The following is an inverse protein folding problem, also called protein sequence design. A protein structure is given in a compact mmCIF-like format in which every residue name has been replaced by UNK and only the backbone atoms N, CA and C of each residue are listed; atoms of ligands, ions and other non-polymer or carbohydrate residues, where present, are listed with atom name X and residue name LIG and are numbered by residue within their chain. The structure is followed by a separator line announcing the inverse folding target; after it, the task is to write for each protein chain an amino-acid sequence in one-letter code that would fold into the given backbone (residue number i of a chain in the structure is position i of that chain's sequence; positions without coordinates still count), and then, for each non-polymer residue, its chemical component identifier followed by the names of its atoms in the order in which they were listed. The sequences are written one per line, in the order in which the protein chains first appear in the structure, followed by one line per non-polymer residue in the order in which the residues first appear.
data_IF_249576146587
#
_entry.id   IF_249576146587
#
_cell.length_a   1.000
_cell.length_b   1.000
_cell.length_c   1.000
_cell.angle_alpha   90.00
_cell.angle_beta   90.00
_cell.angle_gamma   90.00
#
_symmetry.space_group_name_H-M   'P 1'
#
loop_
_entity.id
_entity.type
_entity.pdbx_description
1 polymer ?
#
# COMPACT_ATOMS: atom_id res chain seq x y z
N UNK A 1 -32.05 -30.69 25.54
CA UNK A 1 -31.78 -31.66 24.55
C UNK A 1 -30.96 -30.94 22.92
N UNK A 2 -29.52 -29.95 23.27
CA UNK A 2 -29.76 -30.21 21.76
C UNK A 2 -28.31 -29.81 21.76
N UNK A 3 -27.52 -30.76 21.89
CA UNK A 3 -25.65 -30.77 21.81
C UNK A 3 -25.33 -32.21 21.09
N UNK A 4 -26.93 -33.07 20.95
CA UNK A 4 -26.26 -34.35 19.87
C UNK A 4 -26.66 -34.51 18.34
N UNK A 5 -27.19 -33.63 17.97
CA UNK A 5 -27.60 -33.58 16.22
C UNK A 5 -26.39 -32.98 15.74
N UNK A 6 -25.05 -32.41 16.23
CA UNK A 6 -23.90 -32.51 15.58
C UNK A 6 -22.57 -33.43 15.61
N UNK A 7 -23.05 -34.56 16.51
CA UNK A 7 -21.73 -35.73 15.78
C UNK A 7 -22.80 -36.01 15.01
N UNK A 8 -23.96 -36.25 14.59
CA UNK A 8 -24.81 -37.61 13.34
C UNK A 8 -24.07 -36.94 12.37
N UNK A 9 -24.10 -35.66 12.16
CA UNK A 9 -23.79 -35.07 10.85
C UNK A 9 -22.35 -35.58 10.17
N UNK A 10 -21.00 -35.60 11.22
CA UNK A 10 -19.49 -35.89 10.94
C UNK A 10 -19.66 -37.05 10.98
N UNK A 11 -20.17 -38.21 10.90
CA UNK A 11 -20.21 -39.88 10.58
C UNK A 11 -20.28 -40.53 9.01
N UNK A 12 -20.94 -39.35 8.30
CA UNK A 12 -21.45 -39.66 6.93
C UNK A 12 -20.33 -39.56 5.71
N UNK A 13 -19.47 -38.81 5.82
CA UNK A 13 -18.32 -38.31 4.44
C UNK A 13 -16.81 -38.87 5.45
N UNK A 14 -16.99 -40.60 5.00
CA UNK A 14 -16.07 -40.75 4.80
C UNK A 14 -16.33 -41.96 4.11
N UNK A 15 -15.68 -41.85 2.81
CA UNK A 15 -15.05 -42.90 1.85
C UNK A 15 -14.64 -42.42 0.59
N UNK A 16 -13.82 -42.83 -0.21
CA UNK A 16 -13.56 -42.56 -1.79
C UNK A 16 -13.29 -41.26 -2.07
N UNK A 17 -11.78 -41.05 -2.95
CA UNK A 17 -11.43 -41.68 -3.69
C UNK A 17 -9.48 -41.70 -3.45
N UNK A 18 -8.64 -41.88 -3.16
CA UNK A 18 -7.81 -42.07 -3.41
C UNK A 18 -6.95 -41.17 -4.67
N UNK A 19 -5.67 -40.61 -5.04
CA UNK A 19 -4.39 -40.55 -5.83
C UNK A 19 -3.67 -40.14 -5.40
N UNK A 20 -2.64 -40.55 -4.67
CA UNK A 20 -1.22 -40.12 -4.56
C UNK A 20 0.21 -39.57 -5.48
N UNK A 21 0.53 -38.95 -5.56
CA UNK A 21 1.93 -38.10 -6.05
C UNK A 21 3.24 -38.65 -5.43
N UNK A 22 3.71 -39.42 -6.32
CA UNK A 22 5.22 -40.16 -5.85
C UNK A 22 6.53 -38.40 -6.46
N UNK A 23 7.21 -38.36 -5.41
CA UNK A 23 8.35 -37.45 -5.51
C UNK A 23 9.32 -38.52 -6.27
N UNK A 24 10.57 -38.00 -6.88
CA UNK A 24 11.58 -38.76 -7.18
C UNK A 24 12.49 -37.59 -8.10
N UNK A 25 13.48 -36.91 -7.44
CA UNK A 25 15.13 -37.15 -7.83
C UNK A 25 15.82 -36.86 -8.68
N UNK A 26 16.78 -36.12 -8.62
CA UNK A 26 17.80 -35.99 -9.54
C UNK A 26 17.84 -37.44 -10.64
N UNK A 27 17.95 -36.93 -11.69
CA UNK A 27 19.74 -37.38 -12.56
C UNK A 27 20.05 -36.90 -14.25
N UNK A 28 21.51 -36.65 -14.37
CA UNK A 28 21.79 -35.51 -15.69
C UNK A 28 21.52 -36.87 -16.43
N UNK A 29 21.72 -36.54 -17.88
CA UNK A 29 22.33 -36.56 -19.19
C UNK A 29 21.46 -36.86 -20.07
N UNK A 30 21.54 -36.98 -21.53
CA UNK A 30 21.78 -37.24 -22.90
C UNK A 30 20.44 -37.08 -23.66
N UNK A 31 20.13 -36.50 -24.72
CA UNK A 31 19.28 -36.70 -26.02
C UNK A 31 18.65 -34.95 -26.35
N UNK A 32 18.70 -34.50 -27.57
CA UNK A 32 18.98 -34.49 -28.82
C UNK A 32 18.48 -33.87 -29.28
N UNK A 33 19.29 -33.13 -30.34
CA UNK A 33 19.14 -31.48 -31.32
C UNK A 33 18.08 -31.98 -32.79
N UNK A 34 16.51 -31.62 -32.49
CA UNK A 34 15.84 -32.26 -33.63
C UNK A 34 16.84 -30.88 -34.85
N UNK A 35 16.83 -31.48 -35.89
CA UNK A 35 17.06 -30.66 -36.83
C UNK A 35 16.09 -28.92 -37.49
N UNK A 36 16.40 -28.14 -37.65
CA UNK A 36 15.63 -27.12 -38.06
C UNK A 36 15.19 -27.23 -39.84
N UNK A 37 13.96 -27.54 -40.51
CA UNK A 37 13.58 -27.82 -41.53
C UNK A 37 13.74 -26.63 -43.00
N UNK A 38 14.28 -25.86 -42.80
CA UNK A 38 14.92 -24.74 -43.26
C UNK A 38 16.00 -24.37 -44.19
N UNK A 39 17.04 -25.53 -44.29
CA UNK A 39 18.38 -24.84 -44.90
C UNK A 39 18.50 -25.82 -45.74
N UNK A 40 18.22 -24.38 -47.06
CA UNK A 40 18.71 -25.96 -48.26
C UNK A 40 19.28 -24.69 -48.97
N UNK A 41 20.68 -25.34 -49.35
CA UNK A 41 21.89 -24.85 -49.78
C UNK A 41 21.71 -24.20 -51.37
N UNK A 42 22.36 -22.95 -51.31
CA UNK A 42 23.28 -22.54 -52.67
C UNK A 42 24.94 -22.32 -52.17
N UNK A 43 25.25 -23.15 -53.36
CA UNK A 43 27.04 -22.71 -53.42
C UNK A 43 27.58 -22.28 -54.41
N UNK A 44 28.06 -20.88 -54.39
CA UNK A 44 28.98 -20.65 -55.20
C UNK A 44 29.98 -19.50 -55.05
N UNK A 45 31.46 -20.07 -55.32
CA UNK A 45 32.25 -19.20 -54.63
C UNK A 45 32.66 -17.98 -55.07
N UNK A 46 32.70 -16.68 -54.54
CA UNK A 46 32.71 -15.53 -54.83
C UNK A 46 33.64 -14.65 -53.37
N UNK A 47 35.10 -14.44 -53.81
CA UNK A 47 35.98 -13.70 -53.32
C UNK A 47 35.87 -12.29 -53.31
N UNK A 48 35.66 -12.07 -52.05
CA UNK A 48 35.60 -10.49 -51.62
C UNK A 48 35.86 -10.09 -50.33
N UNK A 49 36.68 -9.41 -49.99
CA UNK A 49 37.52 -8.83 -48.59
C UNK A 49 36.54 -8.22 -48.14
N UNK A 50 36.33 -7.44 -46.91
CA UNK A 50 36.55 -6.93 -45.74
C UNK A 50 36.06 -5.73 -45.80
N UNK A 51 34.65 -5.27 -44.68
CA UNK A 51 34.58 -4.34 -43.90
C UNK A 51 33.80 -4.96 -42.17
N UNK A 52 34.16 -4.47 -41.74
CA UNK A 52 33.19 -4.54 -40.34
C UNK A 52 32.18 -3.74 -40.41
N UNK A 53 31.01 -4.07 -40.67
CA UNK A 53 29.86 -3.43 -40.35
C UNK A 53 29.99 -3.33 -38.51
N UNK A 54 30.11 -2.13 -38.33
CA UNK A 54 29.72 -1.73 -36.61
C UNK A 54 27.76 -2.28 -36.76
N UNK A 55 27.88 -3.18 -36.16
CA UNK A 55 26.61 -3.46 -35.53
C UNK A 55 26.59 -3.20 -33.99
N UNK A 56 25.49 -1.65 -34.74
CA UNK A 56 24.91 -1.26 -33.10
C UNK A 56 24.38 -1.59 -32.52
N UNK A 57 24.42 -2.89 -32.03
CA UNK A 57 23.70 -3.43 -30.88
C UNK A 57 23.06 -2.80 -29.81
N UNK A 58 22.35 -1.89 -30.29
CA UNK A 58 21.25 -0.98 -29.14
C UNK A 58 20.64 -1.92 -27.97
N UNK A 59 21.61 -1.76 -27.06
CA UNK A 59 21.18 -2.23 -25.50
C UNK A 59 19.88 -2.08 -24.86
N UNK A 60 18.97 -2.73 -25.33
CA UNK A 60 17.95 -2.38 -24.83
C UNK A 60 17.39 -2.82 -23.08
N UNK A 61 18.35 -2.94 -22.54
CA UNK A 61 18.95 -3.68 -21.23
C UNK A 61 19.20 -2.52 -20.45
N UNK A 62 17.95 -1.62 -19.73
CA UNK A 62 18.08 -0.91 -18.52
C UNK A 62 16.88 -0.08 -18.19
N UNK A 63 15.80 -0.07 -19.17
CA UNK A 63 14.43 0.29 -18.51
C UNK A 63 13.76 -0.12 -17.27
N UNK A 64 13.39 -1.40 -17.57
CA UNK A 64 12.57 -1.81 -16.69
C UNK A 64 12.64 -2.42 -15.26
N UNK A 65 14.09 -2.52 -14.92
CA UNK A 65 14.55 -2.66 -13.76
C UNK A 65 14.32 -1.34 -12.67
N UNK A 66 14.54 -0.26 -13.07
CA UNK A 66 14.36 1.01 -12.74
C UNK A 66 13.17 1.62 -12.49
N UNK A 67 11.86 0.92 -13.40
CA UNK A 67 11.07 1.87 -13.22
C UNK A 67 9.81 0.61 -11.63
N UNK A 68 10.57 -0.62 -12.16
CA UNK A 68 9.90 -1.57 -10.80
C UNK A 68 10.16 -1.32 -9.81
N UNK A 69 11.72 -0.99 -9.28
CA UNK A 69 12.19 -0.02 -7.96
C UNK A 69 11.53 0.79 -7.39
N UNK A 70 11.39 1.83 -8.52
CA UNK A 70 10.67 2.92 -8.04
C UNK A 70 9.38 2.43 -7.54
N UNK A 71 8.30 1.74 -8.04
CA UNK A 71 6.85 1.58 -7.83
C UNK A 71 7.22 0.67 -6.58
N UNK A 72 7.92 -0.07 -5.90
CA UNK A 72 8.47 -0.95 -5.25
C UNK A 72 8.95 0.30 -3.71
N UNK A 73 9.47 1.22 -4.40
CA UNK A 73 10.10 2.63 -2.73
C UNK A 73 8.68 3.33 -2.92
N UNK A 74 7.68 3.49 -3.98
CA UNK A 74 6.40 4.13 -3.95
C UNK A 74 6.09 3.22 -2.80
N UNK A 75 5.52 2.04 -2.75
CA UNK A 75 4.73 0.59 -2.03
C UNK A 75 5.41 0.97 -0.50
N UNK A 76 6.35 0.87 -0.83
CA UNK A 76 7.32 0.83 0.45
C UNK A 76 6.74 1.96 1.44
N UNK A 77 6.90 3.17 0.89
CA UNK A 77 6.63 4.14 1.25
C UNK A 77 4.79 4.46 1.77
N UNK A 78 4.19 3.75 0.86
CA UNK A 78 3.06 4.26 1.17
C UNK A 78 2.81 2.92 3.10
N UNK A 79 3.26 2.16 2.89
CA UNK A 79 2.90 1.10 3.92
C UNK A 79 3.75 1.71 5.32
N UNK A 80 5.20 2.35 5.23
CA UNK A 80 5.43 3.24 5.81
C UNK A 80 4.56 4.60 6.60
N UNK A 81 3.53 4.84 5.69
CA UNK A 81 2.54 5.58 6.01
C UNK A 81 1.76 5.71 6.87
N UNK A 82 1.14 4.16 6.15
CA UNK A 82 0.23 3.67 6.96
C UNK A 82 0.51 3.14 8.56
N UNK A 83 1.80 2.97 8.86
CA UNK A 83 2.28 2.58 10.08
C UNK A 83 2.36 3.86 10.87
N UNK A 84 2.65 5.12 10.14
CA UNK A 84 2.69 6.61 10.94
C UNK A 84 1.30 6.55 11.52
N UNK A 85 0.91 6.68 10.48
CA UNK A 85 -0.91 7.10 11.29
C UNK A 85 -1.68 5.78 12.07
N UNK A 86 -0.99 4.72 11.77
CA UNK A 86 -1.26 3.62 13.44
C UNK A 86 -0.73 4.16 14.61
N UNK A 87 0.46 4.52 14.52
CA UNK A 87 1.16 5.62 15.83
C UNK A 87 0.54 6.66 16.08
N UNK A 88 0.00 7.03 15.45
CA UNK A 88 -0.61 8.39 15.58
C UNK A 88 -1.78 8.17 16.38
N UNK A 89 -2.81 7.19 16.16
CA UNK A 89 -4.10 6.41 16.40
C UNK A 89 -3.36 6.11 18.28
N UNK A 90 -2.30 5.20 18.10
CA UNK A 90 -2.06 4.68 19.68
C UNK A 90 -1.32 5.64 20.06
N UNK A 91 -0.71 6.63 19.73
CA UNK A 91 -0.68 7.74 20.90
C UNK A 91 -1.51 8.47 21.30
N UNK A 92 -2.58 8.92 20.63
CA UNK A 92 -4.38 9.36 21.04
C UNK A 92 -4.94 8.25 22.24
N UNK A 93 -4.19 7.02 22.15
CA UNK A 93 -5.02 6.59 23.32
C UNK A 93 -4.34 6.12 24.22
N UNK A 94 -3.17 6.67 24.19
CA UNK A 94 -1.93 6.47 24.88
C UNK A 94 -2.32 8.11 25.72
N UNK A 95 -2.42 8.55 25.46
CA UNK A 95 -2.93 10.23 25.60
C UNK A 95 -4.37 10.13 26.26
N UNK A 96 -5.08 9.30 26.05
CA UNK A 96 -6.50 9.35 26.64
C UNK A 96 -6.46 8.61 27.87
N UNK A 97 -5.78 7.71 27.76
CA UNK A 97 -5.23 6.62 29.38
C UNK A 97 -4.70 7.60 29.98
N UNK A 98 -3.69 8.30 29.83
CA UNK A 98 -3.00 9.34 30.71
C UNK A 98 -3.75 10.42 31.68
N UNK A 99 -4.92 10.73 30.74
CA UNK A 99 -5.68 11.50 31.01
C UNK A 99 -6.93 11.08 32.34
N UNK A 100 -6.98 9.72 32.34
CA UNK A 100 -7.75 9.33 32.90
C UNK A 100 -7.48 7.70 33.77
N UNK A 101 -6.30 7.43 33.62
CA UNK A 101 -5.89 7.14 34.82
C UNK A 101 -6.04 7.08 36.24
N UNK A 102 -5.72 6.67 36.87
CA UNK A 102 -5.97 7.05 38.60
C UNK A 102 -5.27 6.46 39.25
N UNK A 103 -4.40 4.94 38.73
CA UNK A 103 -3.47 3.95 38.67
C UNK A 103 -1.72 4.62 38.18
N UNK A 104 -0.71 4.86 39.70
CA UNK A 104 0.19 5.27 39.27
C UNK A 104 1.10 4.25 38.32
N UNK A 105 1.04 2.97 38.89
CA UNK A 105 1.78 2.07 37.91
C UNK A 105 1.26 1.96 36.60
N UNK A 106 0.35 1.90 36.32
CA UNK A 106 -0.30 1.95 34.80
C UNK A 106 0.15 3.48 34.14
N UNK A 107 -0.40 4.53 34.78
CA UNK A 107 0.10 5.60 34.43
C UNK A 107 1.90 5.59 33.98
N UNK A 108 2.90 5.42 34.60
CA UNK A 108 4.12 5.06 34.35
C UNK A 108 4.61 4.50 32.97
N UNK A 109 3.59 3.38 32.95
CA UNK A 109 4.13 2.25 31.91
C UNK A 109 3.57 3.07 30.42
N UNK A 110 2.14 3.63 30.48
CA UNK A 110 1.73 4.33 29.61
C UNK A 110 2.72 5.37 29.21
N UNK A 111 3.69 6.32 29.88
CA UNK A 111 3.72 7.45 29.69
C UNK A 111 5.46 7.22 28.96
N UNK A 112 5.64 5.89 29.15
CA UNK A 112 7.08 5.16 28.89
C UNK A 112 6.74 4.77 27.45
N UNK A 113 5.51 4.09 26.97
CA UNK A 113 5.14 3.94 25.91
C UNK A 113 5.02 4.73 24.94
N UNK A 114 4.11 6.06 25.67
CA UNK A 114 4.07 7.06 24.31
C UNK A 114 5.37 8.04 24.25
N UNK A 115 6.28 7.92 24.99
CA UNK A 115 7.50 8.46 24.78
C UNK A 115 8.11 8.07 23.39
N UNK A 116 8.37 6.63 23.74
CA UNK A 116 8.50 5.43 22.94
C UNK A 116 7.91 5.66 21.60
N UNK A 117 6.86 5.35 21.44
CA UNK A 117 5.94 5.51 20.39
C UNK A 117 6.14 6.81 19.69
N UNK A 118 6.13 8.38 20.34
CA UNK A 118 6.65 9.79 19.84
C UNK A 118 7.52 9.63 19.00
N UNK A 119 9.25 8.85 19.88
CA UNK A 119 10.28 8.70 19.36
C UNK A 119 9.91 8.28 17.87
N UNK A 120 9.50 6.86 17.88
CA UNK A 120 9.81 6.49 17.17
C UNK A 120 8.43 6.72 15.11
N UNK A 121 8.12 6.93 15.82
CA UNK A 121 7.08 8.07 15.10
C UNK A 121 7.53 9.34 14.39
N UNK A 122 8.71 9.82 15.19
CA UNK A 122 9.17 11.02 14.57
C UNK A 122 10.49 10.67 13.80
N UNK A 123 11.05 9.98 14.17
CA UNK A 123 12.25 8.90 13.36
C UNK A 123 12.04 8.26 12.09
N UNK A 124 10.50 7.87 11.92
CA UNK A 124 10.10 7.51 10.50
C UNK A 124 9.30 8.40 9.96
N UNK A 125 9.03 9.94 10.50
CA UNK A 125 8.57 10.92 9.43
C UNK A 125 9.84 11.80 8.75
N UNK A 126 10.89 11.21 9.61
CA UNK A 126 12.59 11.83 9.15
C UNK A 126 12.50 10.84 7.67
N UNK A 127 12.56 9.39 8.49
CA UNK A 127 12.90 8.49 6.70
C UNK A 127 11.91 9.03 5.55
N UNK A 128 10.68 8.78 6.19
CA UNK A 128 9.31 9.36 5.29
C UNK A 128 9.94 10.82 4.28
N UNK A 129 10.70 12.18 4.93
CA UNK A 129 10.47 13.08 4.52
C UNK A 129 11.91 12.71 3.78
N UNK A 130 13.07 12.25 3.60
CA UNK A 130 14.31 11.96 3.54
C UNK A 130 13.71 11.02 1.87
N UNK A 131 13.25 10.06 2.23
CA UNK A 131 12.52 9.24 0.69
C UNK A 131 11.77 9.99 -0.02
N UNK A 132 10.89 10.80 0.36
CA UNK A 132 10.14 11.19 -0.24
C UNK A 132 10.28 12.55 -1.47
N UNK A 133 11.93 13.22 -0.30
CA UNK A 133 12.82 14.05 -0.99
C UNK A 133 13.65 13.56 -2.12
N UNK A 134 14.27 12.29 -1.81
CA UNK A 134 15.02 11.28 -3.05
C UNK A 134 14.20 11.45 -4.16
N UNK A 135 13.21 10.66 -4.08
CA UNK A 135 12.23 10.37 -5.37
C UNK A 135 11.92 11.95 -5.83
N UNK A 136 11.29 12.76 -5.51
CA UNK A 136 11.66 14.51 -6.53
C UNK A 136 12.87 14.68 -7.19
N UNK A 137 14.00 14.38 -6.33
CA UNK A 137 15.30 14.53 -7.09
C UNK A 137 15.90 13.42 -7.91
N UNK A 138 15.03 11.96 -8.56
CA UNK A 138 14.99 11.35 -9.20
C UNK A 138 14.57 11.68 -10.65
N UNK A 139 13.83 12.72 -10.20
CA UNK A 139 13.04 13.36 -12.05
C UNK A 139 13.73 12.87 -13.12
N UNK A 140 12.78 12.26 -13.79
CA UNK A 140 13.35 12.10 -15.45
C UNK A 140 12.24 12.92 -16.46
N UNK A 141 12.88 12.69 -17.44
CA UNK A 141 12.42 13.47 -18.98
C UNK A 141 11.58 12.34 -19.21
N UNK A 142 10.32 12.77 -20.34
CA UNK A 142 9.53 12.06 -21.05
C UNK A 142 8.58 11.12 -19.91
N UNK A 143 7.75 10.08 -20.64
CA UNK A 143 6.70 9.44 -20.25
C UNK A 143 6.80 9.47 -18.96
N UNK A 144 8.07 8.02 -18.30
CA UNK A 144 8.41 7.70 -17.01
C UNK A 144 8.84 8.75 -15.88
N UNK A 145 9.04 9.95 -16.48
CA UNK A 145 9.41 11.47 -15.62
C UNK A 145 8.17 12.01 -14.94
N UNK A 146 7.11 11.69 -15.94
CA UNK A 146 5.72 12.06 -15.71
C UNK A 146 5.29 11.58 -14.90
N UNK A 147 5.05 10.04 -15.27
CA UNK A 147 4.47 9.05 -13.85
C UNK A 147 5.51 9.18 -12.48
N UNK A 148 6.48 9.39 -12.48
CA UNK A 148 7.05 9.47 -11.15
C UNK A 148 6.84 10.23 -10.68
N UNK A 149 6.55 12.19 -11.22
CA UNK A 149 6.52 13.20 -10.74
C UNK A 149 4.87 12.71 -10.11
N UNK A 150 3.94 12.54 -10.83
CA UNK A 150 2.57 12.18 -10.33
C UNK A 150 2.46 11.41 -9.03
N UNK A 151 3.53 10.21 -8.89
CA UNK A 151 3.07 9.24 -8.27
C UNK A 151 4.18 9.51 -6.80
N UNK A 152 5.24 9.81 -7.00
CA UNK A 152 5.52 11.17 -6.31
C UNK A 152 5.18 12.21 -5.35
N UNK A 153 4.18 12.63 -6.13
CA UNK A 153 3.22 13.95 -5.29
C UNK A 153 2.19 13.51 -4.77
N UNK A 154 1.91 11.96 -5.01
CA UNK A 154 0.34 11.64 -4.32
C UNK A 154 1.22 11.09 -2.87
N UNK A 155 2.24 10.52 -2.83
CA UNK A 155 3.07 10.15 -1.19
C UNK A 155 2.93 10.71 -1.22
N UNK A 156 3.50 11.98 -1.74
CA UNK A 156 3.80 13.36 -0.61
C UNK A 156 2.61 14.28 -0.05
N UNK A 157 1.52 14.14 -1.09
CA UNK A 157 0.31 14.52 -0.52
C UNK A 157 -0.33 13.60 0.97
N UNK A 158 -0.31 12.59 0.67
CA UNK A 158 -0.73 12.04 1.96
C UNK A 158 -0.04 12.30 2.73
N UNK A 159 1.37 11.96 2.85
CA UNK A 159 2.19 12.63 4.08
C UNK A 159 1.61 13.45 4.44
N UNK A 160 1.63 14.49 4.31
CA UNK A 160 1.16 16.00 4.69
C UNK A 160 -0.01 16.11 5.63
N UNK A 161 -1.03 15.30 4.74
CA UNK A 161 -2.04 15.07 5.11
C UNK A 161 -2.22 14.39 6.84
N UNK A 162 -0.88 12.81 6.72
CA UNK A 162 -0.92 12.53 7.85
C UNK A 162 -0.36 13.17 8.86
N UNK A 163 0.98 14.46 8.61
CA UNK A 163 1.50 15.14 9.25
C UNK A 163 0.34 16.09 9.85
N UNK A 164 -0.58 16.71 9.30
CA UNK A 164 -1.43 17.45 9.64
C UNK A 164 -2.70 16.99 10.50
N UNK A 165 -3.17 15.28 10.08
CA UNK A 165 -3.85 14.73 11.14
C UNK A 165 -3.11 14.86 12.43
N UNK A 166 -1.83 14.30 12.75
CA UNK A 166 -1.04 13.86 13.75
C UNK A 166 -0.96 15.65 14.62
N UNK A 167 -0.64 16.54 14.24
CA UNK A 167 -0.45 18.13 14.57
C UNK A 167 -2.22 18.27 14.92
N UNK A 168 -3.13 17.56 14.77
CA UNK A 168 -4.39 17.79 15.12
C UNK A 168 -4.86 17.10 16.21
N UNK A 169 -4.58 16.03 16.57
CA UNK A 169 -4.26 15.07 17.56
C UNK A 169 -3.50 15.85 18.93
N UNK A 170 -2.49 16.38 18.73
CA UNK A 170 -1.60 16.67 19.51
C UNK A 170 -2.32 17.85 19.66
N UNK A 171 -2.74 19.05 19.12
CA UNK A 171 -3.61 20.04 19.89
C UNK A 171 -4.83 20.09 20.38
N UNK A 172 -5.41 18.55 20.24
CA UNK A 172 -6.77 18.54 20.88
C UNK A 172 -6.28 18.09 22.22
N UNK A 173 -5.07 17.52 22.33
CA UNK A 173 -4.50 16.59 23.72
C UNK A 173 -3.94 17.77 24.61
N UNK A 174 -3.25 18.75 23.90
CA UNK A 174 -2.59 20.20 24.65
C UNK A 174 -3.62 20.76 25.10
N UNK A 175 -4.96 21.07 24.67
CA UNK A 175 -5.98 21.42 25.00
C UNK A 175 -6.75 21.31 26.20
N UNK A 176 -7.21 19.57 26.22
CA UNK A 176 -7.14 18.51 27.03
C UNK A 176 -6.36 18.91 28.55
N UNK A 177 -4.83 18.74 28.62
CA UNK A 177 -4.27 18.55 29.14
C UNK A 177 -4.36 20.57 29.97
N UNK A 178 -4.37 21.63 29.01
CA UNK A 178 -4.20 22.69 29.82
C UNK A 178 -5.95 22.93 30.50
N UNK A 179 -6.70 22.09 30.15
CA UNK A 179 -8.25 21.98 30.95
C UNK A 179 -8.05 21.20 32.38
N UNK A 180 -7.28 20.13 32.23
CA UNK A 180 -6.92 19.36 33.17
C UNK A 180 -5.95 20.11 34.20
N UNK A 181 -5.32 20.86 33.85
CA UNK A 181 -4.30 21.87 34.46
C UNK A 181 -4.88 22.77 35.40
N UNK A 182 -5.53 23.26 34.91
CA UNK A 182 -6.85 24.68 35.32
C UNK A 182 -7.35 24.45 36.18
N UNK A 183 -8.02 22.91 36.13
CA UNK A 183 -9.18 22.59 37.45
C UNK A 183 -8.05 21.98 38.60
N UNK A 184 -6.81 21.41 38.39
CA UNK A 184 -6.44 21.10 39.75
C UNK A 184 -5.61 22.34 40.31
N UNK A 185 -5.24 23.37 39.14
CA UNK A 185 -5.10 24.96 39.89
C UNK A 185 -5.88 25.43 40.96
N UNK A 186 -7.50 25.27 40.37
CA UNK A 186 -8.71 25.74 40.82
C UNK A 186 -9.39 24.90 42.21
N UNK A 187 -8.42 24.03 42.13
CA UNK A 187 -8.87 22.98 43.70
C UNK A 187 -7.83 23.62 44.93
N UNK A 188 -6.59 24.26 44.31
CA UNK A 188 -5.40 25.00 45.64
C UNK A 188 -5.65 26.29 45.78
N UNK A 189 -5.89 27.19 44.15
CA UNK A 189 -6.67 28.39 44.78
C UNK A 189 -7.93 28.44 43.83
N UNK A 190 -9.07 28.44 44.65
CA UNK A 190 -9.99 28.81 43.92
C UNK A 190 -10.79 30.20 43.51
N UNK A 191 -10.03 30.72 43.99
CA UNK A 191 -10.45 32.48 43.75
C UNK A 191 -9.45 32.73 42.24
N UNK A 192 -8.40 31.80 41.86
CA UNK A 192 -7.85 32.16 41.12
C UNK A 192 -8.29 33.15 39.59
N UNK A 193 -7.71 34.31 39.05
CA UNK A 193 -7.86 34.94 38.30
C UNK A 193 -7.76 33.93 36.78
N UNK A 194 -8.55 34.86 36.07
CA UNK A 194 -8.48 34.64 34.40
C UNK A 194 -7.05 34.49 34.05
N UNK A 195 -6.29 35.16 34.18
CA UNK A 195 -5.07 35.92 33.79
C UNK A 195 -3.61 35.09 34.61
N UNK A 196 -4.33 34.32 36.15
CA UNK A 196 -3.13 33.68 36.96
C UNK A 196 -3.17 32.42 36.52
N UNK A 197 -4.23 31.65 35.97
CA UNK A 197 -5.30 30.54 35.24
C UNK A 197 -3.86 30.68 33.64
N UNK A 198 -4.21 31.36 33.17
CA UNK A 198 -3.20 31.45 31.83
C UNK A 198 -2.10 31.78 32.04
N UNK A 199 -1.68 32.29 32.82
CA UNK A 199 0.09 32.54 33.48
C UNK A 199 0.20 30.73 33.76
N UNK A 200 0.07 30.31 34.56
CA UNK A 200 0.22 29.08 35.11
C UNK A 200 -0.02 28.17 33.89
N UNK A 201 -0.52 28.07 33.09
CA UNK A 201 -0.78 26.82 31.87
C UNK A 201 0.14 27.17 30.62
N UNK A 202 0.73 28.37 30.76
CA UNK A 202 1.75 28.75 29.74
C UNK A 202 2.99 29.39 29.96
N UNK A 203 3.44 29.40 31.91
CA UNK A 203 4.54 29.51 32.07
C UNK A 203 5.49 28.34 31.91
N UNK A 204 6.61 28.91 31.07
CA UNK A 204 7.62 27.83 30.71
C UNK A 204 8.50 27.48 31.41
N UNK A 205 8.66 28.20 32.58
CA UNK A 205 9.63 28.19 33.84
C UNK A 205 8.85 26.66 34.86
N UNK A 206 8.29 25.87 34.89
CA UNK A 206 7.95 24.44 35.42
C UNK A 206 6.91 24.54 36.47
N UNK A 207 5.89 25.48 36.46
CA UNK A 207 5.22 25.44 37.33
C UNK A 207 5.50 26.27 38.74
N UNK A 208 6.72 27.26 38.55
CA UNK A 208 7.06 28.17 39.94
C UNK A 208 6.40 29.23 40.20
N UNK A 209 5.13 29.90 39.14
CA UNK A 209 4.11 30.50 39.89
C UNK A 209 2.65 29.71 40.72
N UNK A 210 3.16 28.13 40.62
CA UNK A 210 1.86 26.91 41.29
C UNK A 210 2.82 26.63 41.94
N UNK A 211 4.50 26.73 42.33
CA UNK A 211 4.67 26.41 43.62
C UNK A 211 4.23 27.79 45.17
N UNK A 212 4.62 28.96 44.04
CA UNK A 212 4.59 30.29 44.88
C UNK A 212 3.04 30.38 45.29
N UNK A 213 1.92 30.11 44.25
CA UNK A 213 0.67 29.73 44.86
C UNK A 213 0.20 28.50 46.09
N UNK A 214 1.24 27.50 45.94
CA UNK A 214 0.59 26.59 47.18
C UNK A 214 1.20 26.64 48.57
N UNK A 215 2.54 27.37 48.41
CA UNK A 215 2.99 27.95 50.05
C UNK A 215 2.02 29.24 50.30
N UNK A 216 1.54 29.73 49.56
CA UNK A 216 0.06 30.41 50.22
C UNK A 216 -1.14 29.85 50.41
N UNK A 217 -1.28 28.67 50.31
CA UNK A 217 -2.37 27.97 50.23
C UNK A 217 -2.68 27.53 51.89
N UNK A 218 -3.75 27.82 52.46
CA UNK A 218 -4.25 27.01 54.13
C UNK A 218 -3.88 25.31 53.98
N UNK A 219 -4.31 25.07 52.54
CA UNK A 219 -5.04 23.44 52.25
C UNK A 219 -3.52 22.74 51.71
N UNK A 220 -2.56 22.59 52.60
CA UNK A 220 -1.45 21.88 52.16
C UNK A 220 -1.62 20.24 52.01
N UNK A 221 -1.88 19.46 52.40
CA UNK A 221 -2.29 18.18 52.54
C UNK A 221 -3.02 17.65 50.62
N UNK A 222 -4.15 18.62 50.58
CA UNK A 222 -5.03 18.33 49.01
C UNK A 222 -3.73 18.99 48.29
N UNK A 223 -3.55 20.40 48.28
CA UNK A 223 -2.60 20.83 47.76
C UNK A 223 -1.26 20.36 47.09
N UNK A 224 -0.31 19.25 48.13
CA UNK A 224 0.41 18.71 47.35
C UNK A 224 0.41 17.55 46.17
N UNK A 225 -0.74 16.98 46.13
CA UNK A 225 -1.14 15.85 45.37
C UNK A 225 -1.84 16.76 43.77
N UNK A 226 -2.52 17.59 44.01
CA UNK A 226 -2.56 18.42 43.16
C UNK A 226 -1.33 19.07 42.70
N UNK A 227 -0.37 19.43 43.10
CA UNK A 227 0.80 19.64 42.97
C UNK A 227 1.94 18.70 41.68
N UNK A 228 1.49 18.02 42.29
CA UNK A 228 2.35 16.61 41.70
C UNK A 228 1.70 16.60 40.36
N UNK A 229 0.20 16.69 40.30
CA UNK A 229 -0.55 16.68 38.84
C UNK A 229 -0.12 17.64 37.75
N UNK A 230 -0.41 19.08 38.29
CA UNK A 230 -0.43 19.68 37.68
C UNK A 230 1.22 19.71 37.33
N UNK A 231 2.17 19.53 38.20
CA UNK A 231 3.54 19.25 37.20
C UNK A 231 3.80 18.10 36.17
N UNK A 232 3.20 17.31 36.24
CA UNK A 232 3.05 15.99 35.66
C UNK A 232 2.27 16.65 33.96
N UNK A 233 1.18 17.04 34.37
CA UNK A 233 0.79 17.90 32.92
C UNK A 233 1.44 18.65 32.43
N UNK A 234 2.39 19.69 33.34
CA UNK A 234 2.99 20.82 32.27
C UNK A 234 4.22 19.96 31.59
N UNK A 235 4.80 19.29 32.44
CA UNK A 235 5.21 18.49 31.72
C UNK A 235 5.04 17.74 30.51
N UNK A 236 3.81 16.94 30.41
CA UNK A 236 3.30 16.47 29.33
C UNK A 236 3.26 17.39 28.35
N UNK A 237 2.63 18.68 28.48
CA UNK A 237 2.19 19.81 27.38
C UNK A 237 3.40 20.18 26.84
N UNK A 238 4.55 20.32 27.77
CA UNK A 238 5.78 20.99 27.21
C UNK A 238 6.44 19.63 26.10
N UNK A 239 6.16 18.09 26.11
CA UNK A 239 6.50 17.43 25.06
C UNK A 239 5.35 17.57 24.05
N UNK A 240 4.16 17.97 24.21
CA UNK A 240 3.66 17.85 23.04
C UNK A 240 3.67 19.21 22.03
N UNK A 241 4.00 20.12 22.74
CA UNK A 241 4.38 21.57 22.01
C UNK A 241 6.11 21.30 21.03
N UNK A 242 6.61 20.72 21.92
CA UNK A 242 7.89 20.00 21.15
C UNK A 242 7.74 19.07 20.02
N UNK A 243 6.66 18.60 19.66
CA UNK A 243 6.55 17.80 19.07
C UNK A 243 5.79 18.46 17.84
N UNK A 244 4.71 19.47 18.27
CA UNK A 244 4.29 20.27 17.21
C UNK A 244 5.22 20.91 16.83
N UNK A 245 5.85 21.35 17.17
CA UNK A 245 7.40 22.61 16.77
C UNK A 245 7.91 21.55 15.44
N UNK A 246 8.18 20.11 16.27
CA UNK A 246 9.06 18.89 14.93
C UNK A 246 7.93 18.69 13.94
N UNK A 247 7.12 19.02 13.94
CA UNK A 247 5.92 18.65 12.63
C UNK A 247 5.32 19.96 12.13
N UNK A 248 5.26 20.95 12.49
CA UNK A 248 5.75 22.39 12.12
C UNK A 248 6.85 22.45 11.10
N UNK A 249 7.80 22.03 11.25
CA UNK A 249 8.95 22.25 10.45
C UNK A 249 9.26 21.30 9.40
N UNK A 250 8.60 20.17 10.02
CA UNK A 250 8.46 18.90 9.15
C UNK A 250 7.29 19.30 7.68
N UNK A 251 6.48 20.01 7.86
CA UNK A 251 4.98 20.73 7.36
C UNK A 251 5.56 21.32 6.64
N UNK A 252 6.64 22.43 6.80
CA UNK A 252 7.08 23.95 6.25
C UNK A 252 8.07 23.00 5.28
N UNK A 253 9.34 22.14 5.62
CA UNK A 253 10.33 20.99 4.74
C UNK A 253 9.78 20.60 3.87
N UNK A 254 7.99 20.16 3.70
CA UNK A 254 7.15 19.50 2.73
C UNK A 254 6.43 20.71 1.73
N UNK A 255 5.87 21.58 1.96
CA UNK A 255 5.21 22.54 1.97
C UNK A 255 5.90 23.19 0.82
N UNK A 256 7.64 23.63 0.53
CA UNK A 256 7.93 24.85 -0.15
C UNK A 256 8.08 24.03 -1.22
N UNK A 257 7.79 22.83 -1.62
CA UNK A 257 8.06 22.17 -2.71
C UNK A 257 6.61 21.68 -3.41
N UNK A 258 5.70 22.53 -3.39
CA UNK A 258 4.22 22.22 -3.59
C UNK A 258 3.52 23.10 -4.98
N UNK A 259 4.79 24.33 -4.77
CA UNK A 259 4.47 25.33 -5.88
C UNK A 259 4.35 24.84 -7.35
N UNK A 260 4.55 24.10 -7.96
CA UNK A 260 4.96 23.42 -9.35
C UNK A 260 3.67 22.28 -9.80
N UNK A 261 2.98 22.06 -8.91
CA UNK A 261 2.24 20.79 -9.20
C UNK A 261 1.01 21.03 -9.41
N UNK A 262 0.54 22.07 -9.74
CA UNK A 262 -1.04 22.45 -8.96
C UNK A 262 -2.07 22.35 -10.33
N UNK A 263 -1.60 21.69 -11.31
CA UNK A 263 -2.02 21.53 -12.68
C UNK A 263 -2.40 20.10 -13.28
N UNK A 264 -1.98 18.83 -12.44
CA UNK A 264 -2.21 17.78 -13.29
C UNK A 264 -2.74 16.63 -11.63
N UNK A 265 -3.57 16.86 -10.99
CA UNK A 265 -3.82 16.27 -9.69
C UNK A 265 -5.27 15.72 -9.91
N UNK A 266 -5.61 15.87 -11.17
CA UNK A 266 -6.90 14.72 -11.57
C UNK A 266 -6.62 13.78 -13.01
N UNK A 267 -5.95 13.24 -12.74
CA UNK A 267 -5.38 11.97 -13.64
C UNK A 267 -5.70 10.43 -12.84
N UNK A 268 -5.61 10.34 -11.87
CA UNK A 268 -5.79 9.12 -11.22
C UNK A 268 -7.43 8.54 -11.59
N UNK A 269 -8.26 9.51 -11.45
CA UNK A 269 -9.85 8.75 -11.99
C UNK A 269 -9.71 8.76 -13.37
N UNK A 270 -8.94 9.52 -14.34
CA UNK A 270 -9.19 9.14 -15.77
C UNK A 270 -8.23 7.54 -15.92
N UNK A 271 -6.74 8.02 -15.16
CA UNK A 271 -5.85 6.14 -15.40
C UNK A 271 -6.73 4.99 -15.20
N UNK A 272 -7.58 5.16 -14.18
CA UNK A 272 -8.23 3.27 -13.27
C UNK A 272 -8.99 3.47 -14.52
N UNK A 273 -10.34 4.45 -15.20
CA UNK A 273 -11.18 4.39 -15.85
C UNK A 273 -10.73 4.10 -17.54
N UNK A 274 -9.39 4.59 -17.97
CA UNK A 274 -8.85 3.88 -18.78
C UNK A 274 -8.15 2.12 -18.66
N UNK A 275 -8.09 1.72 -17.99
CA UNK A 275 -7.32 0.98 -17.56
C UNK A 275 -8.84 -0.08 -17.30
N UNK A 276 -9.80 0.54 -16.73
CA UNK A 276 -11.35 -0.49 -17.17
C UNK A 276 -11.40 -0.46 -18.46
N UNK A 277 -11.33 0.75 -18.88
CA UNK A 277 -11.68 0.75 -20.39
C UNK A 277 -11.05 -0.35 -21.59
N UNK A 278 -9.74 -0.47 -21.16
CA UNK A 278 -8.73 -1.58 -21.92
C UNK A 278 -8.92 -2.73 -21.69
N UNK A 279 -9.49 -3.66 -20.10
CA UNK A 279 -9.72 -4.50 -20.28
C UNK A 279 -11.04 -4.71 -20.42
N UNK A 280 -12.06 -4.24 -20.00
CA UNK A 280 -13.73 -4.35 -21.07
C UNK A 280 -13.53 -4.52 -22.12
N UNK A 281 -12.38 -3.91 -23.19
CA UNK A 281 -11.83 -3.99 -24.62
C UNK A 281 -11.54 -4.97 -24.75
N UNK A 282 -10.49 -5.91 -23.97
CA UNK A 282 -9.73 -6.95 -23.99
C UNK A 282 -10.63 -8.09 -23.92
N UNK A 283 -12.03 -7.97 -22.77
CA UNK A 283 -12.40 -9.14 -22.66
C UNK A 283 -13.36 -9.22 -23.96
N UNK A 284 -13.79 -8.49 -24.23
CA UNK A 284 -14.32 -8.31 -25.92
C UNK A 284 -13.93 -9.01 -26.87
N UNK A 285 -12.40 -8.90 -26.76
CA UNK A 285 -11.60 -9.25 -27.71
C UNK A 285 -11.35 -11.18 -27.29
N UNK A 286 -11.28 -11.41 -26.49
CA UNK A 286 -11.42 -13.30 -25.88
C UNK A 286 -13.05 -13.12 -25.71
N UNK A 287 -13.88 -12.67 -25.73
CA UNK A 287 -15.33 -13.34 -26.46
C UNK A 287 -15.63 -13.20 -27.63
N UNK A 288 -15.06 -12.54 -29.03
CA UNK A 288 -14.85 -12.99 -30.14
C UNK A 288 -13.69 -13.80 -30.37
N UNK A 289 -12.85 -14.12 -29.94
CA UNK A 289 -12.06 -15.41 -30.10
C UNK A 289 -12.60 -16.81 -29.36
N UNK A 290 -12.92 -16.54 -28.34
CA UNK A 290 -14.11 -17.69 -28.24
C UNK A 290 -15.48 -18.51 -29.12
N UNK A 291 -16.12 -17.08 -29.40
CA UNK A 291 -17.67 -17.35 -30.58
C UNK A 291 -16.63 -17.80 -32.07
N UNK A 292 -15.54 -17.20 -32.47
CA UNK A 292 -15.13 -17.60 -33.76
C UNK A 292 -14.38 -18.69 -33.69
N UNK A 293 -14.11 -19.25 -32.60
CA UNK A 293 -13.46 -20.50 -32.11
C UNK A 293 -14.19 -21.67 -32.11
N UNK A 294 -15.31 -21.31 -31.41
CA UNK A 294 -16.92 -22.31 -31.65
C UNK A 294 -17.59 -22.13 -32.87
N UNK A 295 -17.31 -21.64 -34.03
CA UNK A 295 -17.98 -21.32 -34.93
C UNK A 295 -17.42 -21.91 -35.95
N UNK A 296 -15.95 -21.70 -35.84
CA UNK A 296 -15.28 -22.66 -36.67
C UNK A 296 -15.41 -24.12 -36.51
N UNK A 297 -15.29 -24.44 -35.06
CA UNK A 297 -15.71 -25.76 -34.69
C UNK A 297 -17.05 -26.72 -35.32
N UNK A 298 -17.76 -25.76 -35.31
CA UNK A 298 -19.46 -26.41 -36.07
C UNK A 298 -19.57 -25.96 -37.72
N UNK A 299 -18.45 -25.01 -38.32
CA UNK A 299 -18.39 -25.35 -39.81
C UNK A 299 -17.20 -26.55 -40.41
N UNK A 300 -16.48 -26.76 -39.43
CA UNK A 300 -15.96 -28.04 -39.90
C UNK A 300 -16.80 -29.67 -39.49
N UNK A 301 -17.64 -29.58 -39.08
CA UNK A 301 -18.79 -30.40 -38.80
C UNK A 301 -20.16 -30.60 -39.60
N UNK A 302 -20.24 -29.56 -40.16
CA UNK A 302 -20.95 -29.39 -41.34
C UNK A 302 -20.25 -29.56 -42.94
N UNK A 303 -19.06 -29.46 -42.71
CA UNK A 303 -18.35 -29.99 -44.00
C UNK A 303 -18.10 -31.15 -43.86
N UNK A 304 -17.75 -31.92 -42.83
CA UNK A 304 -17.71 -33.38 -42.66
C UNK A 304 -18.88 -34.13 -43.01
N UNK A 305 -20.25 -33.54 -42.64
CA UNK A 305 -21.15 -33.92 -43.14
C UNK A 305 -21.78 -33.82 -44.34
N UNK A 306 -21.39 -32.87 -45.08
CA UNK A 306 -21.84 -32.80 -46.83
C UNK A 306 -20.92 -33.76 -47.41
N UNK A 307 -19.65 -33.80 -47.11
CA UNK A 307 -18.38 -34.68 -47.43
C UNK A 307 -19.13 -36.56 -47.61
N UNK A 308 -19.44 -36.72 -46.38
CA UNK A 308 -19.82 -37.99 -46.06
C UNK A 308 -21.15 -38.41 -47.12
N UNK A 309 -22.34 -37.50 -47.52
CA UNK A 309 -23.52 -37.44 -48.04
C UNK A 309 -22.85 -37.64 -49.95
N UNK A 310 -21.86 -36.96 -50.29
CA UNK A 310 -21.08 -37.28 -51.19
C UNK A 310 -20.47 -38.49 -51.53
N UNK A 311 -20.20 -38.99 -50.67
CA UNK A 311 -19.40 -40.15 -50.74
C UNK A 311 -20.45 -41.69 -50.63
N UNK A 312 -21.74 -41.49 -49.72
CA UNK A 312 -23.20 -42.12 -50.31
C UNK A 312 -23.47 -41.98 -51.95
N UNK A 313 -23.70 -40.86 -52.62
CA UNK A 313 -24.23 -40.79 -53.73
C UNK A 313 -23.27 -41.57 -54.69
N UNK A 314 -21.63 -41.22 -54.45
CA UNK A 314 -21.04 -42.12 -55.66
C UNK A 314 -21.20 -43.70 -55.25
N UNK A 315 -21.18 -43.92 -54.07
CA UNK A 315 -21.59 -45.43 -53.87
C UNK A 315 -23.30 -45.75 -54.09
N UNK A 316 -24.08 -44.90 -54.12
CA UNK A 316 -25.46 -45.51 -55.29
C UNK A 316 -25.18 -45.54 -56.37
N UNK A 317 -24.22 -44.75 -57.09
CA UNK A 317 -23.95 -44.36 -58.26
C UNK A 317 -23.42 -45.49 -59.08
N UNK A 318 -22.39 -45.95 -58.24
CA UNK A 318 -21.72 -47.09 -58.35
C UNK A 318 -22.64 -48.83 -57.93
N UNK A 319 -23.30 -48.42 -57.16
CA UNK A 319 -24.35 -49.78 -57.45
C UNK A 319 -25.23 -49.82 -58.18
N UNK A 320 -25.81 -48.58 -59.07
CA UNK A 320 -26.84 -48.56 -59.60
C UNK A 320 -25.98 -49.19 -60.63
N UNK A 321 -24.91 -48.52 -61.18
CA UNK A 321 -24.06 -48.99 -62.34
C UNK A 321 -24.09 -50.60 -62.44
N UNK A 322 -23.68 -50.98 -61.74
CA UNK A 322 -22.94 -52.27 -61.37
C UNK A 322 -24.48 -53.54 -61.27
N UNK A 323 -25.50 -53.06 -60.92
CA UNK A 323 -27.00 -53.74 -60.92
C UNK A 323 -26.89 -53.56 -62.63
N UNK A 324 -27.24 -52.67 -62.92
CA UNK A 324 -27.63 -52.13 -64.73
C UNK A 324 -26.21 -52.81 -65.70
N UNK A 325 -25.17 -53.24 -65.11
CA UNK A 325 -23.79 -53.78 -66.09
C UNK A 325 -24.61 -55.71 -65.70
N UNK A 326 -25.21 -55.31 -64.36
CA UNK A 326 -25.53 -57.33 -63.95
C UNK A 326 -26.40 -57.85 -64.77
N UNK A 327 -27.36 -56.48 -65.34
CA UNK A 327 -28.69 -57.19 -66.26
C UNK A 327 -28.62 -57.22 -67.54
N UNK A 328 -27.36 -57.32 -68.15
CA UNK A 328 -27.30 -57.30 -69.70
C UNK A 328 -26.10 -58.88 -69.70
#
# INVERSE_FOLDING_TARGET
MARDRLAALRAQQGATNTDSYPMQTTNSSYMASRPNPYAQQDDHPNNYSAAPAATSTTQLTGGGDSMSQFYSEISSIQDDLRVFGENVNKISDLHSRSLNNTDDAAAQRNAQQLEELVADTSALSNVLKRRIKSLERQGGSGRDGQIRKQQTGLVKQKFMEAIQSYQTVEQQYRSKYKQRLERQYKIVKPDASPEEIKAVTEDTNGGQVFSQALLNSNRYGEARSAYREVQERHEDIKKIEQTLTELAQLFNDMSILVEQQDEQINTIEATAATVEKDTEAGLGYTDKAVESARAARKKRWICFAILIVILIIIAIVIAVKVVSDNKK
#
